data_IF_958233008359
#
_entry.id   IF_958233008359
#
_cell.length_a   1.000
_cell.length_b   1.000
_cell.length_c   1.000
_cell.angle_alpha   90.00
_cell.angle_beta   90.00
_cell.angle_gamma   90.00
#
_symmetry.space_group_name_H-M   'P 1'
#
loop_
_entity.id
_entity.type
_entity.pdbx_description
1 polymer ?
#
# COMPACT_ATOMS: atom_id res chain seq x y z
N UNK A 1 20.93 1.95 -0.20
CA UNK A 1 20.30 2.33 -1.57
C UNK A 1 20.42 2.03 -2.59
N UNK A 2 19.36 1.39 -3.07
CA UNK A 2 19.35 1.18 -4.82
C UNK A 2 17.88 1.27 -5.24
N UNK A 3 18.20 1.54 -6.76
CA UNK A 3 17.03 1.35 -7.67
C UNK A 3 17.06 -0.05 -8.26
N UNK A 4 15.77 -0.11 -9.52
CA UNK A 4 16.06 -0.72 -10.07
C UNK A 4 14.87 -0.46 -11.85
N UNK A 5 15.07 -1.36 -12.57
CA UNK A 5 14.27 -1.04 -13.88
C UNK A 5 12.82 -2.04 -13.58
N UNK A 6 12.71 -2.31 -12.80
CA UNK A 6 11.34 -3.07 -12.54
C UNK A 6 10.30 -2.93 -11.63
N UNK A 7 9.06 -2.81 -11.49
CA UNK A 7 8.32 -2.25 -10.14
C UNK A 7 8.37 -3.93 -9.21
N UNK A 8 7.94 -3.72 -8.21
CA UNK A 8 7.82 -4.42 -7.22
C UNK A 8 6.82 -4.08 -5.86
N UNK A 9 6.18 -5.32 -5.44
CA UNK A 9 5.25 -5.35 -3.93
C UNK A 9 6.22 -5.99 -3.00
N UNK A 10 6.52 -5.29 -1.87
CA UNK A 10 6.89 -5.62 -0.94
C UNK A 10 6.15 -5.97 0.28
N UNK A 11 5.93 -7.50 0.68
CA UNK A 11 5.17 -7.65 1.43
C UNK A 11 5.94 -8.38 2.76
N UNK A 12 5.71 -7.51 4.18
CA UNK A 12 6.10 -8.16 5.62
C UNK A 12 5.66 -9.15 5.78
N UNK A 13 6.42 -10.06 6.08
CA UNK A 13 5.68 -11.65 6.14
C UNK A 13 5.75 -11.54 7.98
N UNK A 14 6.96 -11.09 8.47
CA UNK A 14 7.48 -11.26 9.76
C UNK A 14 8.34 -10.40 9.99
N UNK A 15 9.00 -10.20 11.22
CA UNK A 15 9.72 -8.95 11.77
C UNK A 15 9.32 -7.53 11.80
N UNK A 16 10.08 -6.99 11.52
CA UNK A 16 9.85 -5.46 11.95
C UNK A 16 11.40 -4.64 11.32
N UNK A 17 11.29 -3.39 10.95
CA UNK A 17 12.43 -2.66 10.65
C UNK A 17 11.90 -0.95 10.43
N UNK A 18 13.07 -0.44 9.53
CA UNK A 18 12.45 1.06 8.87
C UNK A 18 12.71 0.81 7.81
N UNK A 19 11.58 1.45 7.04
CA UNK A 19 11.68 1.09 5.42
C UNK A 19 11.95 2.81 4.94
N UNK A 20 13.33 2.91 4.51
CA UNK A 20 13.13 4.51 4.09
C UNK A 20 12.85 4.54 2.64
N UNK A 21 12.11 5.45 2.38
CA UNK A 21 11.81 5.81 0.81
C UNK A 21 11.60 6.69 0.32
N UNK A 22 12.37 7.38 -0.51
CA UNK A 22 12.29 8.20 -1.01
C UNK A 22 12.42 9.53 0.02
N UNK A 23 13.59 8.80 0.37
CA UNK A 23 14.35 9.90 1.98
C UNK A 23 13.14 9.81 3.02
N UNK A 24 12.15 9.20 3.18
CA UNK A 24 11.50 9.35 4.29
C UNK A 24 10.81 7.94 4.68
N UNK A 25 10.76 8.04 6.24
CA UNK A 25 11.13 6.92 7.17
C UNK A 25 10.08 6.77 7.78
N UNK A 26 9.97 4.59 6.98
CA UNK A 26 8.36 4.05 7.27
C UNK A 26 8.55 3.40 8.18
N UNK A 27 7.65 2.95 9.23
CA UNK A 27 8.20 2.31 10.40
C UNK A 27 7.09 0.53 9.72
N UNK A 28 7.96 -0.38 9.60
CA UNK A 28 7.55 -2.07 8.81
C UNK A 28 6.94 -3.16 9.43
N UNK A 29 6.50 -3.72 9.43
CA UNK A 29 5.91 -4.95 10.50
C UNK A 29 5.36 -5.72 9.70
N UNK A 30 4.88 -6.86 10.39
CA UNK A 30 4.20 -8.46 9.72
C UNK A 30 2.81 -7.68 9.35
N UNK A 31 2.61 -7.93 7.84
CA UNK A 31 1.35 -7.16 7.03
C UNK A 31 1.46 -6.18 6.28
N UNK A 32 2.37 -5.64 6.43
CA UNK A 32 3.02 -4.15 5.89
C UNK A 32 3.03 -4.44 4.59
N UNK A 33 2.81 -3.83 3.35
CA UNK A 33 2.48 -3.94 1.93
C UNK A 33 3.34 -2.64 1.44
N UNK A 34 4.21 -2.50 0.77
CA UNK A 34 5.01 -1.50 0.12
C UNK A 34 4.75 -1.43 -1.82
N UNK A 35 4.30 -0.78 -2.30
CA UNK A 35 4.48 -0.68 -3.74
C UNK A 35 5.49 0.56 -4.24
N UNK A 36 7.17 -0.29 -4.88
CA UNK A 36 8.05 0.57 -5.10
C UNK A 36 7.87 0.73 -6.54
N UNK A 37 8.11 1.94 -7.27
CA UNK A 37 8.47 1.90 -8.74
C UNK A 37 9.55 1.74 -8.88
N UNK A 38 9.81 2.01 -10.79
CA UNK A 38 11.50 1.47 -11.39
C UNK A 38 11.85 3.14 -11.08
N UNK A 39 11.20 3.93 -10.52
CA UNK A 39 12.59 5.01 -9.97
C UNK A 39 12.68 5.41 -9.14
N UNK A 40 11.83 4.70 -8.10
CA UNK A 40 11.66 4.69 -6.24
C UNK A 40 12.99 4.42 -5.89
N UNK A 41 13.23 5.06 -4.71
CA UNK A 41 14.90 4.53 -4.35
C UNK A 41 14.47 4.23 -2.50
N UNK A 42 15.11 3.30 -2.22
CA UNK A 42 14.40 2.57 -1.25
C UNK A 42 15.83 2.20 -0.24
N UNK A 43 15.60 1.82 1.36
CA UNK A 43 16.56 0.52 1.64
C UNK A 43 15.74 0.26 3.36
N UNK A 44 16.31 -0.80 4.13
CA UNK A 44 16.10 -0.93 4.77
C UNK A 44 16.90 -0.66 6.13
N UNK A 45 16.28 -0.32 7.72
CA UNK A 45 17.45 0.09 8.35
C UNK A 45 16.79 -0.29 9.58
N UNK A 46 17.22 -0.88 10.64
CA UNK A 46 17.39 -1.34 12.11
C UNK A 46 15.56 -2.40 12.32
N UNK A 47 16.31 -3.39 11.42
CA UNK A 47 15.49 -4.28 11.11
C UNK A 47 16.05 -5.53 12.21
N UNK A 48 14.74 -6.13 12.81
CA UNK A 48 14.51 -7.14 13.82
C UNK A 48 14.04 -8.43 13.10
N UNK A 49 14.33 -9.61 12.56
CA UNK A 49 13.95 -10.58 12.04
C UNK A 49 12.73 -10.31 10.86
N UNK A 50 13.58 -9.58 10.10
CA UNK A 50 12.41 -8.79 9.25
C UNK A 50 12.77 -10.10 7.51
N UNK A 51 11.39 -10.42 7.60
CA UNK A 51 11.39 -11.59 6.50
C UNK A 51 10.44 -10.73 5.01
N UNK A 52 10.53 -10.69 4.35
CA UNK A 52 9.79 -10.16 2.96
C UNK A 52 9.69 -11.33 1.85
N UNK A 53 8.64 -10.90 1.51
CA UNK A 53 8.12 -11.66 -0.16
C UNK A 53 7.95 -10.70 -1.01
N UNK A 54 8.41 -10.47 -2.28
CA UNK A 54 8.85 -9.71 -3.26
C UNK A 54 8.18 -9.86 -4.35
N UNK A 55 6.84 -9.71 -4.70
CA UNK A 55 6.57 -9.80 -6.10
C UNK A 55 7.10 -8.71 -6.75
N UNK A 56 7.90 -8.96 -8.18
CA UNK A 56 8.38 -8.51 -9.06
C UNK A 56 7.75 -8.42 -10.65
N UNK A 57 7.37 -7.16 -10.58
CA UNK A 57 6.08 -6.76 -12.30
C UNK A 57 6.94 -5.93 -13.11
N UNK A 58 6.71 -6.18 -14.24
CA UNK A 58 6.84 -5.22 -15.14
C UNK A 58 6.50 -3.51 -14.91
N UNK A 59 6.58 -2.72 -16.61
CA UNK A 59 5.47 -1.47 -16.30
C UNK A 59 3.91 -2.41 -16.84
N UNK A 60 2.91 -1.60 -16.29
CA UNK A 60 1.58 -1.73 -16.93
C UNK A 60 1.29 -2.20 -17.57
N UNK A 61 2.01 -1.76 -19.09
CA UNK A 61 1.72 -1.69 -20.51
C UNK A 61 2.53 -3.18 -20.78
N UNK A 62 3.76 -4.06 -20.11
CA UNK A 62 4.46 -4.97 -20.37
C UNK A 62 3.32 -6.16 -20.43
N UNK A 63 1.78 -6.25 -19.82
CA UNK A 63 1.31 -7.44 -19.48
C UNK A 63 0.71 -7.70 -21.27
N UNK A 64 0.36 -8.88 -21.27
CA UNK A 64 0.06 -9.74 -21.95
C UNK A 64 -1.32 -9.49 -22.50
N UNK A 65 -2.12 -9.80 -21.31
CA UNK A 65 -3.29 -10.71 -21.36
C UNK A 65 -4.08 -9.28 -20.67
N UNK A 66 -3.53 -8.60 -19.68
CA UNK A 66 -4.31 -7.63 -18.69
C UNK A 66 -3.92 -6.13 -19.23
N UNK A 67 -5.21 -5.68 -19.49
CA UNK A 67 -5.38 -4.26 -19.80
C UNK A 67 -5.71 -3.46 -18.47
N UNK A 68 -5.37 -2.12 -18.38
CA UNK A 68 -5.84 -1.67 -17.50
C UNK A 68 -5.17 -1.67 -15.67
N UNK A 69 -4.18 -2.54 -16.06
CA UNK A 69 -3.67 -3.17 -14.35
C UNK A 69 -2.91 -2.05 -13.58
N UNK A 70 -2.57 -0.85 -14.51
CA UNK A 70 -2.26 0.76 -13.65
C UNK A 70 -3.69 1.40 -12.91
N UNK A 71 -4.77 1.09 -13.35
CA UNK A 71 -5.69 1.49 -12.02
C UNK A 71 -5.86 0.97 -10.87
N UNK A 72 -5.26 -0.60 -10.86
CA UNK A 72 -5.13 -0.68 -9.12
C UNK A 72 -4.03 -0.53 -8.54
N UNK A 73 -3.22 -0.07 -9.38
CA UNK A 73 -1.92 0.47 -8.95
C UNK A 73 -2.30 1.66 -8.27
N UNK A 74 -1.63 2.10 -6.96
CA UNK A 74 -1.19 3.29 -6.25
C UNK A 74 -1.10 4.18 -6.92
N UNK A 75 -2.27 5.54 -7.17
CA UNK A 75 -1.90 6.16 -7.92
C UNK A 75 -1.55 7.41 -7.50
N UNK A 76 -0.69 8.69 -7.57
CA UNK A 76 0.12 9.76 -7.14
C UNK A 76 -1.30 10.49 -6.98
N UNK A 77 -1.30 11.37 -6.19
CA UNK A 77 -2.42 12.40 -5.75
C UNK A 77 -1.78 13.68 -4.99
N UNK A 78 -1.72 15.07 -5.77
CA UNK A 78 -1.33 15.94 -5.22
C UNK A 78 0.18 15.77 -4.77
N UNK A 79 0.91 15.25 -5.42
CA UNK A 79 2.28 14.87 -4.80
C UNK A 79 2.72 13.37 -3.93
N UNK A 80 1.37 13.18 -3.50
CA UNK A 80 1.35 12.00 -2.71
C UNK A 80 1.43 10.41 -3.13
N UNK A 81 2.33 9.93 -2.98
CA UNK A 81 2.33 8.78 -3.43
C UNK A 81 1.88 7.55 -2.32
N UNK A 82 0.44 6.82 -2.18
CA UNK A 82 0.18 5.76 -1.16
C UNK A 82 0.40 4.66 -1.50
N UNK A 83 2.56 4.62 -1.04
CA UNK A 83 2.89 3.24 -1.25
C UNK A 83 2.69 2.50 -0.29
N UNK A 84 2.62 2.84 0.84
CA UNK A 84 2.31 1.50 2.37
C UNK A 84 1.21 1.84 2.86
N UNK A 85 1.03 0.84 3.18
CA UNK A 85 -0.44 0.37 3.90
C UNK A 85 -0.10 -0.85 4.98
N UNK A 86 -1.01 -1.42 5.72
CA UNK A 86 -1.10 -2.82 6.90
C UNK A 86 -2.01 -3.71 5.79
N UNK A 87 -2.24 -4.89 5.79
CA UNK A 87 -3.10 -6.08 6.07
C UNK A 87 -3.44 -6.58 7.15
N UNK A 88 -4.26 -7.04 7.25
CA UNK A 88 -4.54 -8.07 8.56
C UNK A 88 -4.21 -9.57 7.98
N UNK A 89 -4.38 -10.31 9.13
CA UNK A 89 -3.59 -11.45 9.04
C UNK A 89 -4.65 -12.77 7.88
N UNK A 90 -5.63 -12.72 7.88
CA UNK A 90 -6.81 -13.15 6.88
C UNK A 90 -6.30 -12.73 5.62
N UNK A 91 -5.78 -11.20 5.12
CA UNK A 91 -5.41 -10.65 4.16
C UNK A 91 -4.28 -11.51 3.38
N UNK A 92 -3.23 -11.24 4.70
CA UNK A 92 -1.73 -11.68 4.51
C UNK A 92 -1.64 -13.38 4.33
N UNK A 93 -2.20 -14.41 4.73
CA UNK A 93 -2.77 -15.52 4.48
C UNK A 93 -2.77 -15.74 2.79
N UNK A 94 -4.35 -14.90 2.64
CA UNK A 94 -4.87 -14.96 1.52
C UNK A 94 -3.82 -14.15 -0.07
N UNK A 95 -2.97 -13.15 0.79
CA UNK A 95 -1.71 -13.05 -0.42
C UNK A 95 -0.48 -14.09 -0.47
N UNK A 96 0.06 -14.79 0.44
CA UNK A 96 0.67 -15.84 0.48
C UNK A 96 0.39 -17.32 -0.12
N UNK A 97 -1.17 -17.00 -0.25
CA UNK A 97 -1.17 -18.46 -1.07
C UNK A 97 -1.33 -18.18 -2.46
N UNK A 98 -1.89 -16.78 -3.06
CA UNK A 98 -1.82 -16.46 -4.28
C UNK A 98 -0.49 -16.18 -4.62
N UNK A 99 0.53 -15.89 -4.24
CA UNK A 99 2.50 -15.64 -4.34
C UNK A 99 2.49 -17.11 -4.76
N UNK A 100 2.44 -18.03 -3.84
CA UNK A 100 3.00 -19.38 -3.78
C UNK A 100 1.93 -19.94 -5.12
N UNK A 101 0.93 -19.51 -5.41
CA UNK A 101 0.47 -19.92 -6.66
C UNK A 101 1.05 -19.58 -7.69
N UNK A 102 1.94 -18.06 -7.81
CA UNK A 102 2.41 -17.66 -8.89
C UNK A 102 4.08 -18.37 -8.96
N UNK A 103 4.26 -18.77 -7.76
CA UNK A 103 5.48 -19.25 -7.94
C UNK A 103 5.71 -20.71 -8.19
N UNK A 104 4.59 -21.69 -8.58
CA UNK A 104 4.46 -22.63 -8.76
C UNK A 104 3.91 -23.02 -10.10
N UNK A 105 3.53 -22.07 -10.88
CA UNK A 105 3.35 -21.92 -12.26
C UNK A 105 5.13 -21.75 -12.93
N UNK A 106 6.06 -21.29 -12.15
CA UNK A 106 7.21 -21.07 -12.47
C UNK A 106 7.33 -19.96 -13.97
N UNK A 107 8.79 -20.10 -14.30
CA UNK A 107 8.91 -19.36 -15.31
C UNK A 107 8.92 -19.88 -17.16
N UNK A 108 7.31 -20.54 -16.83
CA UNK A 108 7.43 -20.59 -18.35
C UNK A 108 6.66 -19.61 -19.10
N UNK A 109 7.17 -20.03 -20.45
CA UNK A 109 6.81 -18.57 -21.18
C UNK A 109 5.57 -19.23 -22.41
N UNK A 110 5.05 -20.21 -21.93
CA UNK A 110 3.97 -20.60 -23.12
C UNK A 110 3.10 -19.80 -22.54
N UNK A 111 1.57 -19.65 -23.19
CA UNK A 111 0.33 -18.91 -23.16
C UNK A 111 -0.39 -18.99 -22.12
N UNK A 112 -0.31 -20.24 -21.64
CA UNK A 112 -1.27 -20.52 -20.73
C UNK A 112 -0.57 -20.46 -19.65
N UNK A 113 0.25 -20.47 -19.40
CA UNK A 113 1.53 -20.01 -17.74
C UNK A 113 1.61 -18.79 -17.76
N UNK A 114 2.03 -17.18 -19.13
CA UNK A 114 1.74 -16.06 -18.88
C UNK A 114 0.12 -16.02 -18.99
N UNK A 115 -0.68 -16.53 -19.38
CA UNK A 115 -2.20 -15.79 -18.69
C UNK A 115 -2.60 -16.28 -16.95
N UNK A 116 -2.13 -17.67 -16.79
CA UNK A 116 -2.04 -17.54 -15.10
C UNK A 116 -1.65 -17.18 -14.56
N UNK A 117 -0.12 -16.62 -14.70
CA UNK A 117 0.58 -15.74 -14.03
C UNK A 117 -0.44 -14.01 -14.04
N UNK A 118 -0.79 -13.84 -14.86
CA UNK A 118 -0.88 -12.49 -14.84
C UNK A 118 -2.57 -12.44 -14.16
N UNK A 119 -3.22 -13.74 -14.52
CA UNK A 119 -4.73 -14.30 -13.73
C UNK A 119 -4.07 -14.12 -12.01
N UNK A 120 -3.35 -14.52 -11.67
CA UNK A 120 -2.96 -14.58 -10.35
C UNK A 120 -2.37 -13.24 -9.72
N UNK A 121 -1.69 -12.22 -10.60
CA UNK A 121 -1.73 -10.84 -9.42
C UNK A 121 -2.42 -9.87 -10.31
N UNK A 122 -3.49 -10.41 -11.13
CA UNK A 122 -4.60 -9.63 -11.20
C UNK A 122 -5.18 -9.94 -9.68
N UNK A 123 -5.38 -11.02 -9.25
CA UNK A 123 -6.00 -11.32 -8.08
C UNK A 123 -5.31 -10.92 -6.37
N UNK A 124 -4.52 -10.56 -7.09
CA UNK A 124 -3.41 -10.17 -5.52
C UNK A 124 -3.60 -8.64 -5.43
N UNK A 125 -3.28 -7.74 -6.98
CA UNK A 125 -3.70 -6.34 -6.57
C UNK A 125 -4.93 -6.38 -6.13
N UNK A 126 -5.98 -6.91 -6.49
CA UNK A 126 -7.46 -6.54 -6.31
C UNK A 126 -7.78 -6.84 -4.86
N UNK A 127 -7.11 -7.76 -4.29
CA UNK A 127 -7.05 -7.93 -2.75
C UNK A 127 -6.20 -7.04 -2.09
N UNK A 128 -5.11 -6.51 -2.20
CA UNK A 128 -4.51 -5.59 -1.81
C UNK A 128 -5.18 -4.38 -2.11
N UNK A 129 -6.18 -3.62 -2.78
CA UNK A 129 -6.46 -2.69 -3.39
C UNK A 129 -7.69 -2.84 -2.50
N UNK A 130 -8.28 -3.67 -1.99
CA UNK A 130 -9.55 -3.91 -1.20
C UNK A 130 -9.27 -3.18 0.38
N UNK A 131 -7.75 -3.84 0.36
CA UNK A 131 -7.63 -3.45 2.19
C UNK A 131 -6.69 -2.48 1.94
N UNK A 132 -6.34 -1.97 1.23
CA UNK A 132 -6.01 -0.62 1.21
C UNK A 132 -7.49 0.43 1.61
N UNK A 133 -8.32 0.57 0.73
CA UNK A 133 -9.61 1.48 0.56
C UNK A 133 -9.92 0.72 1.98
N UNK A 134 -9.90 -0.01 2.79
CA UNK A 134 -10.71 -0.49 3.81
C UNK A 134 -9.86 -0.13 4.65
N UNK A 135 -8.51 0.24 4.97
CA UNK A 135 -7.87 0.89 5.86
C UNK A 135 -8.14 2.58 5.96
N UNK A 136 -7.93 2.94 4.52
CA UNK A 136 -8.60 4.37 4.74
C UNK A 136 -9.79 4.96 5.12
N UNK A 137 -10.74 3.80 4.86
CA UNK A 137 -12.17 3.93 5.62
C UNK A 137 -11.69 4.29 6.92
N UNK A 138 -11.69 3.16 7.34
CA UNK A 138 -10.88 2.95 8.90
C UNK A 138 -10.24 4.30 9.52
N UNK A 139 -9.26 4.60 9.36
CA UNK A 139 -8.25 5.85 9.66
C UNK A 139 -9.06 6.86 9.28
N UNK A 140 -10.23 6.90 8.28
CA UNK A 140 -10.74 8.37 8.26
C UNK A 140 -12.06 8.51 9.63
N UNK A 141 -12.69 6.94 9.96
CA UNK A 141 -13.86 7.23 11.11
C UNK A 141 -13.02 7.34 12.03
N UNK A 142 -11.84 6.95 12.30
CA UNK A 142 -11.11 6.90 13.63
C UNK A 142 -10.70 8.48 13.62
N UNK A 143 -10.53 9.31 13.16
CA UNK A 143 -10.16 10.69 12.78
C UNK A 143 -11.00 11.66 12.92
N UNK A 144 -12.23 11.06 12.59
CA UNK A 144 -13.45 12.13 12.40
C UNK A 144 -14.20 11.89 13.67
N UNK A 145 -13.93 10.69 14.57
CA UNK A 145 -14.42 10.21 15.91
C UNK A 145 -13.28 10.94 16.98
N UNK A 146 -12.33 11.30 16.23
CA UNK A 146 -11.53 12.21 17.69
C UNK A 146 -11.93 13.84 17.55
N UNK A 147 -12.35 13.67 16.35
CA UNK A 147 -12.27 15.50 15.94
C UNK A 147 -13.85 15.90 16.64
N UNK A 148 -14.94 14.90 16.62
CA UNK A 148 -16.20 14.72 17.65
C UNK A 148 -15.59 14.82 18.66
N UNK A 149 -15.07 14.04 19.30
CA UNK A 149 -14.24 14.23 20.64
C UNK A 149 -14.02 15.70 21.15
N UNK A 150 -12.75 15.71 20.38
CA UNK A 150 -12.09 17.11 20.19
C UNK A 150 -13.39 18.48 20.35
N UNK A 151 -13.94 18.64 19.77
CA UNK A 151 -15.37 19.50 19.62
C UNK A 151 -16.22 19.65 20.67
N UNK A 152 -16.31 19.01 21.18
CA UNK A 152 -17.53 18.37 22.29
C UNK A 152 -16.42 18.97 23.71
N UNK A 153 -15.10 19.10 23.75
CA UNK A 153 -14.49 19.58 24.41
C UNK A 153 -14.21 21.22 23.81
N UNK A 154 -14.14 21.52 22.88
CA UNK A 154 -13.74 22.63 22.66
C UNK A 154 -15.15 23.80 21.87
N UNK A 155 -15.94 22.95 22.24
CA UNK A 155 -17.06 24.01 21.10
C UNK A 155 -17.57 25.20 22.12
N UNK A 156 -17.11 25.92 23.11
CA UNK A 156 -17.77 27.12 23.51
C UNK A 156 -16.24 27.87 23.28
N UNK A 157 -15.32 27.68 22.48
CA UNK A 157 -14.18 28.35 21.80
C UNK A 157 -14.32 29.03 20.62
N UNK A 158 -13.34 30.04 19.83
CA UNK A 158 -13.22 30.52 18.72
C UNK A 158 -12.70 29.54 18.01
N UNK A 159 -12.71 29.05 16.64
CA UNK A 159 -12.13 27.53 16.49
C UNK A 159 -11.93 28.24 14.90
N UNK A 160 -10.25 27.92 14.93
CA UNK A 160 -9.60 27.91 13.42
C UNK A 160 -10.29 26.88 12.69
N UNK A 161 -10.68 26.88 11.80
CA UNK A 161 -11.09 25.46 10.57
C UNK A 161 -9.66 25.37 10.19
N UNK A 162 -8.83 25.61 9.77
CA UNK A 162 -7.41 25.46 9.19
C UNK A 162 -6.63 24.52 9.92
N UNK A 163 -6.63 25.27 11.45
CA UNK A 163 -5.55 24.74 12.30
C UNK A 163 -6.28 23.11 12.56
N UNK A 164 -7.65 23.32 13.00
CA UNK A 164 -8.67 21.83 12.86
C UNK A 164 -8.42 20.71 11.80
N UNK A 165 -8.41 21.50 10.58
CA UNK A 165 -8.19 20.48 9.44
C UNK A 165 -6.87 20.23 9.75
N UNK A 166 -5.37 20.99 9.95
CA UNK A 166 -4.19 20.36 9.70
C UNK A 166 -4.20 19.52 11.29
N UNK A 167 -4.44 19.71 12.19
CA UNK A 167 -4.60 19.33 13.49
C UNK A 167 -4.67 17.43 13.43
N UNK A 168 -5.84 17.28 12.65
CA UNK A 168 -6.46 16.01 12.64
C UNK A 168 -6.44 15.67 10.83
N UNK A 169 -5.46 15.89 10.25
CA UNK A 169 -4.91 15.29 9.12
C UNK A 169 -6.29 15.20 7.57
N UNK A 170 -7.40 16.42 8.05
CA UNK A 170 -8.32 16.50 7.09
C UNK A 170 -8.17 17.56 6.32
N UNK A 171 -8.75 17.37 4.95
CA UNK A 171 -9.03 18.43 4.31
C UNK A 171 -10.35 19.61 4.78
N UNK A 172 -10.29 20.92 4.49
CA UNK A 172 -11.17 21.46 4.91
C UNK A 172 -12.71 21.62 4.08
N UNK A 173 -12.71 20.88 3.07
CA UNK A 173 -13.97 20.55 2.37
C UNK A 173 -14.32 19.32 2.82
N UNK A 174 -13.97 18.43 3.74
CA UNK A 174 -14.46 17.59 4.54
C UNK A 174 -15.22 17.60 5.66
N UNK A 175 -14.82 18.61 6.47
CA UNK A 175 -14.73 19.62 7.65
C UNK A 175 -16.23 20.49 7.28
N UNK A 176 -16.18 20.97 5.92
CA UNK A 176 -17.21 21.52 5.31
C UNK A 176 -18.64 20.95 5.01
N UNK A 177 -18.61 19.53 4.76
CA UNK A 177 -19.78 19.15 4.23
C UNK A 177 -20.59 17.61 5.37
#
# INVERSE_FOLDING_TARGET
EHHHDFHEIVIVEQGSGIHVFNGQPYTIGGGSVCFIRDHDRHLYEHTDNLCLTNVLYRAPDAFRFLAGVSQLLPQEQEGNYPSHWRVNQTVLQQVRHIVAQIEAVGSDTDTHAVASREILFMQLLVLLRKSSLAEEATNNDARLNQLLAWLEDHFAQEICWEEVAAQFSLSLRTLHR
#
